data_IF_372226766161
#
_entry.id   IF_372226766161
#
_cell.length_a   1.000
_cell.length_b   1.000
_cell.length_c   1.000
_cell.angle_alpha   90.00
_cell.angle_beta   90.00
_cell.angle_gamma   90.00
#
_symmetry.space_group_name_H-M   'P 1'
#
loop_
_entity.id
_entity.type
_entity.pdbx_description
1 polymer ?
#
# COMPACT_ATOMS: atom_id res chain seq x y z
N UNK A 1 -28.00 -4.76 3.25
CA UNK A 1 -29.26 -5.58 3.32
C UNK A 1 -29.76 -4.93 2.03
N UNK A 2 -28.98 -5.46 0.91
CA UNK A 2 -29.53 -5.09 -0.53
C UNK A 2 -29.04 -6.09 -1.82
N UNK A 3 -28.30 -7.10 -1.19
CA UNK A 3 -28.07 -8.16 -2.80
C UNK A 3 -28.70 -9.62 -2.44
N UNK A 4 -29.24 -9.46 -0.90
CA UNK A 4 -30.05 -10.38 -0.85
C UNK A 4 -31.50 -11.18 -1.64
N UNK A 5 -31.96 -9.91 -1.78
CA UNK A 5 -33.68 -9.74 -2.40
C UNK A 5 -33.30 -9.87 -4.11
N UNK A 6 -32.32 -9.62 -4.63
CA UNK A 6 -32.43 -9.79 -5.90
C UNK A 6 -32.29 -11.39 -6.37
N UNK A 7 -32.17 -12.08 -5.70
CA UNK A 7 -31.36 -13.51 -6.01
C UNK A 7 -32.75 -14.38 -6.01
N UNK A 8 -33.69 -14.23 -4.68
CA UNK A 8 -34.58 -14.86 -4.48
C UNK A 8 -35.71 -14.31 -5.15
N UNK A 9 -35.91 -13.29 -6.04
CA UNK A 9 -36.94 -13.23 -7.24
C UNK A 9 -36.18 -13.78 -8.76
N UNK A 10 -35.33 -14.33 -8.70
CA UNK A 10 -34.58 -15.10 -9.69
C UNK A 10 -34.94 -16.46 -9.73
N UNK A 11 -35.28 -16.73 -8.74
CA UNK A 11 -35.63 -18.89 -8.10
C UNK A 11 -37.15 -18.44 -8.05
N UNK A 12 -38.19 -18.00 -7.73
CA UNK A 12 -39.30 -18.35 -7.69
C UNK A 12 -40.03 -17.73 -9.37
N UNK A 13 -39.52 -17.40 -10.23
CA UNK A 13 -39.88 -17.13 -11.45
C UNK A 13 -39.28 -18.22 -12.49
N UNK A 14 -38.55 -18.92 -11.76
CA UNK A 14 -38.36 -20.68 -12.43
C UNK A 14 -38.65 -21.76 -12.30
N UNK A 15 -39.69 -21.66 -11.13
CA UNK A 15 -40.21 -22.45 -10.51
C UNK A 15 -41.96 -23.15 -10.93
N UNK A 16 -42.24 -22.27 -11.63
CA UNK A 16 -43.65 -22.19 -12.06
C UNK A 16 -43.83 -22.69 -13.57
N UNK A 17 -43.66 -23.47 -14.07
CA UNK A 17 -43.57 -24.32 -15.44
C UNK A 17 -43.56 -25.69 -15.73
N UNK A 18 -44.30 -26.61 -14.71
CA UNK A 18 -44.79 -27.92 -14.48
C UNK A 18 -46.07 -29.06 -14.85
N UNK A 19 -47.02 -28.44 -15.39
CA UNK A 19 -47.96 -29.51 -15.48
C UNK A 19 -48.70 -29.81 -17.32
N UNK A 20 -48.98 -30.75 -17.70
CA UNK A 20 -49.43 -30.89 -18.91
C UNK A 20 -50.95 -30.77 -19.35
N UNK A 21 -50.89 -30.18 -20.28
CA UNK A 21 -51.90 -31.04 -21.42
C UNK A 21 -52.12 -30.08 -22.77
N UNK A 22 -51.51 -30.89 -23.58
CA UNK A 22 -51.71 -30.36 -25.40
C UNK A 22 -52.95 -29.69 -25.58
N UNK A 23 -53.05 -29.04 -26.64
CA UNK A 23 -53.79 -28.72 -27.95
C UNK A 23 -53.39 -27.76 -28.69
N UNK A 24 -52.87 -28.02 -29.85
CA UNK A 24 -53.07 -27.34 -30.95
C UNK A 24 -52.92 -25.77 -31.17
N UNK A 25 -52.10 -25.82 -32.94
CA UNK A 25 -52.15 -24.52 -33.59
C UNK A 25 -50.54 -23.49 -32.61
N UNK A 26 -50.32 -23.95 -34.12
CA UNK A 26 -48.92 -22.05 -34.65
C UNK A 26 -49.65 -21.46 -35.22
N UNK A 27 -49.06 -20.19 -34.76
CA UNK A 27 -48.27 -19.43 -35.83
C UNK A 27 -47.09 -19.03 -35.07
N UNK A 28 -45.66 -19.27 -35.91
CA UNK A 28 -44.46 -18.67 -35.82
C UNK A 28 -44.49 -17.13 -36.45
N UNK A 29 -44.60 -16.04 -35.84
CA UNK A 29 -43.74 -14.84 -36.98
C UNK A 29 -43.48 -13.93 -36.10
N UNK A 30 -44.04 -13.57 -34.85
CA UNK A 30 -43.33 -12.04 -33.95
C UNK A 30 -42.07 -12.33 -32.61
N UNK A 31 -41.76 -13.42 -32.36
CA UNK A 31 -40.97 -13.20 -31.43
C UNK A 31 -39.21 -13.62 -31.97
N UNK A 32 -38.83 -13.28 -32.73
CA UNK A 32 -37.37 -13.52 -33.67
C UNK A 32 -36.90 -11.84 -34.03
N UNK A 33 -38.04 -11.04 -33.95
CA UNK A 33 -37.29 -9.57 -34.13
C UNK A 33 -36.75 -8.89 -33.23
N UNK A 34 -37.64 -8.89 -31.73
CA UNK A 34 -37.43 -8.26 -30.47
C UNK A 34 -36.16 -8.66 -29.99
N UNK A 35 -35.74 -9.91 -29.72
CA UNK A 35 -34.58 -10.52 -28.91
C UNK A 35 -33.23 -10.09 -29.88
N UNK A 36 -33.08 -10.21 -31.40
CA UNK A 36 -31.89 -9.57 -31.87
C UNK A 36 -31.51 -8.01 -31.85
N UNK A 37 -33.11 -7.20 -31.89
CA UNK A 37 -32.37 -5.73 -31.29
C UNK A 37 -32.02 -5.36 -30.41
N UNK A 38 -32.48 -6.32 -28.94
CA UNK A 38 -32.25 -5.83 -27.63
C UNK A 38 -30.76 -6.23 -27.22
N UNK A 39 -30.67 -7.04 -27.82
CA UNK A 39 -29.17 -7.57 -27.37
C UNK A 39 -27.68 -6.87 -27.94
N UNK A 40 -27.99 -6.09 -28.91
CA UNK A 40 -27.08 -5.11 -29.80
C UNK A 40 -26.89 -3.79 -29.10
N UNK A 41 -27.94 -3.04 -28.59
CA UNK A 41 -28.07 -2.30 -27.64
C UNK A 41 -27.40 -1.94 -26.06
N UNK A 42 -27.33 -3.05 -25.79
CA UNK A 42 -26.58 -3.04 -24.50
C UNK A 42 -25.20 -3.58 -24.08
N UNK A 43 -24.25 -3.89 -25.92
CA UNK A 43 -22.81 -4.12 -25.40
C UNK A 43 -22.17 -2.89 -26.13
N UNK A 44 -22.73 -2.15 -26.78
CA UNK A 44 -21.87 -0.65 -27.25
C UNK A 44 -21.29 -0.13 -26.72
N UNK A 45 -21.49 0.02 -25.50
CA UNK A 45 -20.90 0.72 -24.42
C UNK A 45 -19.42 0.03 -24.08
N UNK A 46 -19.46 -1.48 -23.83
CA UNK A 46 -18.37 -1.88 -23.08
C UNK A 46 -17.38 -2.25 -24.38
N UNK A 47 -17.56 -2.25 -25.66
CA UNK A 47 -16.38 -1.96 -26.31
C UNK A 47 -15.85 -0.76 -26.93
N UNK A 48 -16.84 0.51 -26.51
CA UNK A 48 -15.86 1.43 -26.45
C UNK A 48 -14.76 1.89 -25.18
N UNK A 49 -15.23 1.34 -24.28
CA UNK A 49 -14.26 1.69 -22.80
C UNK A 49 -12.88 0.45 -23.12
N UNK A 50 -13.49 -0.48 -24.28
CA UNK A 50 -12.14 -1.06 -24.77
C UNK A 50 -11.31 -0.61 -25.48
N UNK A 51 -12.04 -0.18 -26.10
CA UNK A 51 -11.08 0.55 -28.10
C UNK A 51 -10.61 2.15 -27.38
N UNK A 52 -10.63 2.68 -26.22
CA UNK A 52 -9.65 4.22 -25.34
C UNK A 52 -8.12 2.93 -24.97
N UNK A 53 -8.18 1.73 -24.83
CA UNK A 53 -7.17 1.56 -24.65
C UNK A 53 -6.16 0.88 -26.14
N UNK A 54 -6.47 0.93 -27.22
CA UNK A 54 -5.62 0.69 -28.46
C UNK A 54 -5.35 1.89 -29.17
N UNK A 55 -5.09 3.18 -28.12
CA UNK A 55 -4.09 4.12 -28.63
C UNK A 55 -3.13 4.23 -27.93
N UNK A 56 -2.51 3.60 -27.35
CA UNK A 56 -1.00 3.27 -26.99
C UNK A 56 -0.11 3.37 -28.28
N UNK A 57 -0.50 3.89 -29.40
CA UNK A 57 0.55 3.73 -30.70
C UNK A 57 1.20 5.25 -31.25
N UNK A 58 0.94 6.28 -30.74
CA UNK A 58 1.40 8.00 -30.67
C UNK A 58 1.82 8.53 -29.82
N UNK A 59 2.69 7.58 -28.54
CA UNK A 59 3.00 8.31 -27.88
C UNK A 59 4.55 8.41 -27.83
N UNK A 60 5.04 9.19 -28.29
CA UNK A 60 6.34 9.78 -28.25
C UNK A 60 7.43 8.82 -27.49
N UNK A 61 8.54 8.22 -27.77
CA UNK A 61 9.23 7.02 -27.85
C UNK A 61 9.79 7.51 -26.33
N UNK A 62 9.74 7.31 -25.20
CA UNK A 62 10.10 7.92 -23.82
C UNK A 62 11.47 6.46 -24.10
N UNK A 63 12.37 6.77 -24.13
CA UNK A 63 13.23 5.32 -24.42
C UNK A 63 13.23 4.94 -21.99
N UNK A 64 12.90 3.94 -21.66
CA UNK A 64 12.63 3.11 -20.94
C UNK A 64 14.13 2.80 -20.46
N UNK A 65 14.19 3.06 -19.61
CA UNK A 65 15.49 2.17 -18.75
C UNK A 65 15.67 0.67 -18.93
N UNK A 66 17.15 0.69 -18.77
CA UNK A 66 17.19 -1.63 -19.05
C UNK A 66 16.50 -1.58 -17.86
N UNK A 67 16.43 -1.18 -16.45
CA UNK A 67 15.39 -1.29 -15.50
C UNK A 67 14.52 -1.46 -15.91
N UNK A 68 14.11 -0.68 -16.28
CA UNK A 68 12.40 -0.49 -16.64
C UNK A 68 11.83 -1.69 -17.56
N UNK A 69 12.45 -1.79 -18.82
CA UNK A 69 12.53 -2.80 -19.38
C UNK A 69 12.47 -4.38 -19.19
N UNK A 70 13.51 -4.15 -18.51
CA UNK A 70 13.77 -5.69 -17.29
C UNK A 70 12.61 -6.19 -16.58
N UNK A 71 11.90 -5.34 -15.85
CA UNK A 71 11.08 -5.31 -14.82
C UNK A 71 9.55 -5.11 -15.82
N UNK A 72 9.47 -4.68 -16.81
CA UNK A 72 8.02 -5.20 -17.06
C UNK A 72 7.99 -6.52 -18.14
N UNK A 73 9.30 -7.38 -17.99
CA UNK A 73 9.34 -8.32 -19.16
C UNK A 73 9.90 -9.57 -18.25
N UNK A 74 9.66 -9.42 -16.94
CA UNK A 74 9.81 -10.58 -15.44
C UNK A 74 8.61 -10.48 -14.67
N UNK A 75 8.96 -11.97 -13.73
CA UNK A 75 8.56 -11.28 -12.61
C UNK A 75 8.55 -10.69 -11.58
N UNK A 76 8.09 -9.75 -10.67
CA UNK A 76 8.60 -8.92 -9.70
C UNK A 76 8.01 -9.95 -8.93
N UNK A 77 9.06 -10.00 -7.69
CA UNK A 77 8.74 -10.99 -6.48
C UNK A 77 8.70 -9.74 -5.26
N UNK A 78 7.32 -9.28 -4.45
CA UNK A 78 7.01 -8.25 -3.47
C UNK A 78 7.15 -9.12 -2.42
N UNK A 79 7.82 -8.55 -1.15
CA UNK A 79 7.68 -9.30 0.14
C UNK A 79 7.42 -7.96 1.12
N UNK A 80 5.80 -8.19 1.82
CA UNK A 80 5.43 -7.18 2.78
C UNK A 80 5.72 -7.51 4.04
N UNK A 81 6.57 -7.14 4.84
CA UNK A 81 6.77 -7.31 6.40
C UNK A 81 5.78 -6.54 6.75
N UNK A 82 4.67 -7.37 8.03
CA UNK A 82 3.84 -6.99 8.96
C UNK A 82 3.90 -7.86 10.41
N UNK A 83 3.31 -7.40 11.13
CA UNK A 83 3.26 -7.43 12.67
C UNK A 83 2.14 -7.23 13.11
N UNK A 84 1.20 -7.59 14.59
CA UNK A 84 0.02 -7.34 15.07
C UNK A 84 0.67 -5.97 15.22
N UNK A 85 -0.39 -4.99 14.93
CA UNK A 85 -0.18 -3.45 15.43
C UNK A 85 0.20 -3.00 14.24
N UNK A 86 0.03 -3.42 13.47
CA UNK A 86 0.57 -2.34 12.35
C UNK A 86 -0.14 -1.46 11.85
N UNK A 87 -0.09 -0.09 10.73
CA UNK A 87 -0.65 0.83 10.35
C UNK A 87 -0.98 0.98 8.95
N UNK A 88 -2.72 0.48 8.87
CA UNK A 88 -3.36 0.00 8.03
C UNK A 88 -3.26 0.75 6.70
N UNK A 89 -3.16 2.06 6.64
CA UNK A 89 -2.42 2.85 5.50
C UNK A 89 -1.04 2.90 5.00
N UNK A 90 -0.14 2.27 5.88
CA UNK A 90 1.40 1.85 5.18
C UNK A 90 1.55 0.62 4.70
N UNK A 91 0.40 -0.27 4.80
CA UNK A 91 0.15 -1.78 3.77
C UNK A 91 -0.35 -1.05 2.74
N UNK A 92 -2.10 -1.11 2.56
CA UNK A 92 -2.82 -0.40 2.08
C UNK A 92 -2.81 -0.20 0.98
N UNK A 93 -2.30 1.42 1.33
CA UNK A 93 -1.67 2.63 0.70
C UNK A 93 -1.11 2.54 -0.41
N UNK A 94 0.98 1.79 -0.12
CA UNK A 94 1.33 1.38 -1.45
C UNK A 94 0.93 -0.54 -2.02
N UNK A 95 0.19 -0.81 -1.09
CA UNK A 95 -0.91 -2.51 -2.20
C UNK A 95 -1.53 -2.04 -3.29
N UNK A 96 -2.91 -0.66 -2.63
CA UNK A 96 -3.12 0.00 -3.79
C UNK A 96 -2.27 0.20 -5.38
N UNK A 97 -1.18 0.62 -5.09
CA UNK A 97 -0.41 0.83 -6.59
C UNK A 97 0.10 -0.42 -7.10
N UNK A 98 0.51 -1.16 -6.20
CA UNK A 98 0.92 -2.73 -6.64
C UNK A 98 -0.06 -3.37 -7.03
N UNK A 99 -1.03 -3.53 -6.73
CA UNK A 99 -2.41 -4.01 -7.35
C UNK A 99 -2.50 -3.29 -8.59
N UNK A 100 -2.84 -2.15 -8.81
CA UNK A 100 -2.87 -1.70 -10.21
C UNK A 100 -2.15 -2.26 -11.08
N UNK A 101 -0.97 -2.23 -10.89
CA UNK A 101 0.42 -2.78 -11.66
C UNK A 101 0.36 -4.28 -11.86
N UNK A 102 -0.29 -4.94 -11.24
CA UNK A 102 -0.25 -5.96 -11.35
C UNK A 102 -1.10 -7.01 -12.33
N UNK A 103 -2.02 -6.13 -12.92
CA UNK A 103 -2.81 -6.00 -13.72
C UNK A 103 -1.89 -6.22 -15.36
N UNK A 104 -1.09 -5.14 -15.81
CA UNK A 104 -0.13 -5.11 -17.23
C UNK A 104 0.73 -5.88 -16.87
N UNK A 105 1.44 -6.17 -15.42
CA UNK A 105 2.19 -6.95 -14.83
C UNK A 105 2.57 -7.82 -14.50
N UNK A 106 3.81 -8.50 -14.52
CA UNK A 106 3.53 -10.01 -13.60
C UNK A 106 4.02 -9.65 -11.99
N UNK A 107 3.33 -9.12 -11.01
CA UNK A 107 4.22 -8.95 -9.69
C UNK A 107 3.24 -9.64 -8.67
N UNK A 108 4.35 -10.26 -7.71
CA UNK A 108 3.61 -11.28 -7.29
C UNK A 108 4.00 -10.68 -5.20
N UNK A 109 2.70 -10.63 -4.41
CA UNK A 109 2.99 -10.09 -3.65
C UNK A 109 2.69 -11.16 -2.48
N UNK A 110 4.08 -11.55 -1.21
CA UNK A 110 3.96 -12.34 -0.30
C UNK A 110 3.73 -11.18 0.76
N UNK A 111 2.69 -11.30 1.60
CA UNK A 111 2.46 -11.19 2.71
C UNK A 111 3.14 -11.80 4.40
N UNK A 112 4.11 -11.37 4.81
CA UNK A 112 4.68 -11.85 5.53
C UNK A 112 4.95 -11.39 7.18
N UNK A 113 4.81 -12.36 8.16
CA UNK A 113 5.10 -11.84 8.95
C UNK A 113 5.61 -13.25 9.88
N UNK A 114 5.82 -13.01 11.53
CA UNK A 114 5.93 -14.50 12.61
C UNK A 114 5.30 -15.54 11.99
N UNK A 115 4.00 -15.73 11.97
CA UNK A 115 3.21 -16.87 11.88
C UNK A 115 2.23 -16.20 10.56
N UNK A 116 1.90 -17.77 9.97
CA UNK A 116 0.72 -17.20 9.08
C UNK A 116 -0.68 -17.29 9.80
N UNK A 117 -1.61 -16.66 8.85
CA UNK A 117 -2.65 -16.07 9.47
C UNK A 117 -3.48 -15.10 9.85
N UNK A 118 -4.44 -14.32 10.59
CA UNK A 118 -4.56 -12.94 10.62
C UNK A 118 -3.26 -12.40 11.32
N UNK A 119 -3.52 -11.03 10.71
CA UNK A 119 -2.28 -10.38 11.24
C UNK A 119 -3.40 -9.21 11.82
N UNK A 120 -3.36 -8.61 12.91
CA UNK A 120 -4.30 -7.23 13.45
C UNK A 120 -3.32 -5.97 13.26
N UNK A 121 -4.73 -4.80 13.24
CA UNK A 121 -3.45 -3.60 13.05
C UNK A 121 -4.07 -2.89 14.65
N UNK A 122 -4.71 -3.62 15.59
CA UNK A 122 -4.84 -3.22 16.94
C UNK A 122 -3.69 -3.74 17.55
N UNK A 123 -2.69 -3.53 17.82
CA UNK A 123 -1.55 -3.93 18.63
C UNK A 123 -2.09 -4.84 19.55
N UNK A 124 -0.84 -5.67 20.23
CA UNK A 124 -1.30 -6.82 21.15
C UNK A 124 -1.46 -5.24 22.59
N UNK A 125 -1.44 -5.78 23.88
CA UNK A 125 -1.47 -5.27 25.08
C UNK A 125 0.07 -4.73 25.14
N UNK A 126 0.29 -3.58 25.41
CA UNK A 126 1.79 -3.63 25.75
C UNK A 126 1.60 -1.85 27.25
N UNK A 127 2.54 -1.36 27.36
CA UNK A 127 2.87 -0.26 28.03
C UNK A 127 3.22 0.90 27.67
N UNK A 128 2.11 1.90 28.06
CA UNK A 128 2.51 3.41 27.82
C UNK A 128 4.16 3.76 28.05
N UNK A 129 4.24 4.98 27.65
CA UNK A 129 5.77 5.90 27.95
C UNK A 129 5.90 5.72 29.67
N UNK A 130 4.49 6.28 30.56
CA UNK A 130 4.79 6.00 31.82
C UNK A 130 4.28 4.61 32.48
N UNK A 131 4.45 3.38 32.13
CA UNK A 131 4.47 1.99 32.20
C UNK A 131 2.93 1.45 32.65
N UNK A 132 2.15 2.40 32.28
CA UNK A 132 0.36 2.33 32.39
C UNK A 132 0.17 1.45 30.85
N UNK A 133 -0.56 -0.30 31.73
CA UNK A 133 -1.11 -0.37 30.12
C UNK A 133 -2.12 0.49 29.80
N UNK A 134 -2.28 0.53 28.07
CA UNK A 134 -2.80 1.10 27.48
C UNK A 134 -4.22 0.00 26.89
N UNK A 135 -5.40 0.71 27.15
CA UNK A 135 -6.63 0.12 26.84
C UNK A 135 -6.82 0.49 24.99
N UNK A 136 -6.50 -0.74 24.13
CA UNK A 136 -6.76 -0.77 23.02
C UNK A 136 -8.29 -1.67 22.57
N UNK A 137 -9.02 -1.73 23.44
CA UNK A 137 -10.20 -2.35 22.90
C UNK A 137 -11.24 -1.80 22.49
N UNK A 138 -10.76 -0.12 22.37
CA UNK A 138 -12.01 0.75 21.53
C UNK A 138 -10.99 0.99 19.87
N UNK A 139 -10.02 0.58 19.77
CA UNK A 139 -9.30 0.57 18.35
C UNK A 139 -9.86 -0.71 17.18
N UNK A 140 -10.14 0.29 16.40
CA UNK A 140 -10.51 -0.82 15.14
C UNK A 140 -9.72 -1.61 14.57
N UNK A 141 -10.23 -2.76 14.42
CA UNK A 141 -9.22 -4.07 14.14
C UNK A 141 -9.23 -4.54 12.66
N UNK A 142 -8.84 -3.81 11.96
CA UNK A 142 -8.55 -4.05 10.64
C UNK A 142 -7.59 -5.64 10.49
N UNK A 143 -7.95 -6.69 9.64
CA UNK A 143 -7.05 -7.68 9.67
C UNK A 143 -6.31 -7.92 8.43
N UNK A 144 -5.35 -8.21 8.12
CA UNK A 144 -4.38 -8.71 6.77
C UNK A 144 -4.25 -10.24 7.14
N UNK A 145 -3.82 -11.01 5.86
CA UNK A 145 -3.73 -12.42 5.91
C UNK A 145 -2.25 -12.56 5.96
N UNK A 146 -1.68 -12.77 6.50
CA UNK A 146 -0.11 -13.37 6.26
C UNK A 146 -0.34 -14.57 5.63
N UNK A 147 0.61 -14.49 4.79
CA UNK A 147 0.69 -15.59 3.81
C UNK A 147 2.03 -16.56 4.14
N UNK A 148 3.22 -16.58 4.41
CA UNK A 148 4.24 -16.43 4.26
C UNK A 148 4.80 -16.15 5.93
N UNK A 149 5.75 -16.60 6.67
CA UNK A 149 6.83 -16.49 7.55
C UNK A 149 7.88 -16.03 7.44
N UNK A 150 8.85 -15.03 8.38
CA UNK A 150 9.55 -14.97 7.71
C UNK A 150 10.75 -16.40 7.42
N UNK A 151 10.60 -17.45 7.61
CA UNK A 151 11.05 -18.84 7.19
C UNK A 151 11.02 -19.10 6.32
N UNK A 152 9.59 -19.17 5.08
CA UNK A 152 9.05 -19.57 4.38
C UNK A 152 8.68 -18.66 3.72
N UNK A 153 9.06 -17.31 3.95
CA UNK A 153 9.44 -16.35 2.50
C UNK A 153 10.69 -16.74 1.34
N UNK A 154 9.31 -16.63 0.23
CA UNK A 154 10.63 -17.01 -0.73
C UNK A 154 11.16 -16.02 -1.06
N UNK A 155 12.23 -16.61 -2.20
CA UNK A 155 12.94 -15.08 -2.60
C UNK A 155 12.47 -13.76 -3.24
N UNK A 156 13.11 -13.35 -2.63
CA UNK A 156 11.89 -11.45 -3.09
C UNK A 156 13.07 -11.04 -3.62
N UNK A 157 12.60 -9.80 -4.87
CA UNK A 157 13.14 -8.49 -5.27
C UNK A 157 13.03 -7.45 -4.76
N UNK A 158 11.99 -7.04 -3.42
CA UNK A 158 11.30 -6.06 -3.17
C UNK A 158 11.00 -6.44 -1.61
N UNK A 159 11.51 -5.85 -0.88
CA UNK A 159 10.83 -6.11 0.45
C UNK A 159 10.75 -4.64 1.11
N UNK A 160 9.04 -4.64 1.65
CA UNK A 160 8.41 -3.47 2.07
C UNK A 160 8.24 -3.82 3.33
N UNK A 161 8.85 -2.76 4.24
CA UNK A 161 8.52 -2.65 6.14
C UNK A 161 7.40 -1.74 6.69
N UNK A 162 6.32 -2.22 7.28
CA UNK A 162 5.56 -1.53 7.56
C UNK A 162 6.01 -0.80 8.50
N UNK A 163 5.48 0.35 9.33
CA UNK A 163 5.29 1.19 10.50
C UNK A 163 4.12 0.50 11.37
N UNK A 164 4.00 1.00 12.25
CA UNK A 164 3.20 0.93 13.29
C UNK A 164 3.18 0.86 15.05
N UNK A 165 1.65 1.02 15.74
CA UNK A 165 2.06 1.27 16.95
C UNK A 165 3.10 -0.41 18.24
N UNK A 166 2.66 -1.37 17.21
CA UNK A 166 2.92 -2.35 17.69
C UNK A 166 4.75 -3.08 17.60
N UNK A 167 5.59 -1.91 17.13
CA UNK A 167 6.92 -1.97 17.06
C UNK A 167 7.15 -1.82 19.08
N UNK A 168 6.40 -0.46 19.51
CA UNK A 168 6.64 -0.60 20.85
C UNK A 168 6.30 -2.50 21.85
N UNK A 169 5.27 -3.23 21.47
CA UNK A 169 5.19 -4.15 21.83
C UNK A 169 6.41 -5.41 21.66
N UNK A 170 6.91 -5.40 20.60
CA UNK A 170 8.06 -6.04 19.75
C UNK A 170 9.42 -6.11 20.61
N UNK A 171 9.90 -4.42 21.05
CA UNK A 171 10.68 -4.19 21.66
C UNK A 171 10.31 -4.19 22.85
N UNK A 172 9.20 -4.18 23.94
CA UNK A 172 9.14 -4.66 25.31
C UNK A 172 9.55 -6.15 25.37
N UNK A 173 9.12 -7.26 24.01
CA UNK A 173 9.20 -8.44 24.62
C UNK A 173 10.72 -8.71 23.69
N UNK A 174 11.55 -7.58 23.21
CA UNK A 174 12.61 -7.71 22.54
C UNK A 174 13.13 -8.79 21.28
N UNK A 175 12.17 -8.84 20.86
CA UNK A 175 11.62 -9.41 19.64
C UNK A 175 12.31 -9.12 18.75
N UNK A 176 13.90 -9.56 17.75
CA UNK A 176 14.57 -8.78 17.14
C UNK A 176 14.22 -9.68 15.32
N UNK A 177 12.94 -10.59 15.78
CA UNK A 177 12.67 -11.56 14.08
C UNK A 177 12.66 -10.73 12.99
N UNK A 178 11.96 -9.80 13.26
CA UNK A 178 11.96 -8.84 11.58
C UNK A 178 13.16 -8.36 11.54
N UNK A 179 14.33 -7.55 12.13
CA UNK A 179 15.31 -7.32 12.04
C UNK A 179 16.71 -8.04 11.22
N UNK A 180 16.19 -9.87 11.96
CA UNK A 180 17.14 -11.01 11.49
C UNK A 180 16.90 -11.10 10.15
N UNK A 181 15.47 -11.32 9.76
CA UNK A 181 14.79 -11.74 8.50
C UNK A 181 15.19 -10.56 7.66
N UNK A 182 15.10 -9.08 7.70
CA UNK A 182 15.44 -8.14 6.91
C UNK A 182 17.39 -8.23 6.87
N UNK A 183 17.46 -8.24 7.34
CA UNK A 183 19.21 -8.38 7.41
C UNK A 183 19.56 -9.54 7.07
N UNK A 184 18.61 -10.73 6.89
CA UNK A 184 19.35 -11.93 6.15
C UNK A 184 19.03 -12.06 4.69
N UNK A 185 18.21 -10.80 4.05
CA UNK A 185 17.97 -10.65 2.74
C UNK A 185 18.03 -9.73 2.12
N UNK A 186 18.87 -8.70 2.76
CA UNK A 186 19.49 -7.90 2.03
C UNK A 186 20.22 -7.43 1.21
N UNK A 187 20.73 -8.10 1.30
CA UNK A 187 22.05 -8.49 0.01
C UNK A 187 21.42 -9.28 -0.98
N UNK A 188 20.40 -10.32 -0.89
CA UNK A 188 20.11 -10.67 -2.42
C UNK A 188 18.78 -9.83 -3.14
N UNK A 189 18.08 -8.71 -2.60
CA UNK A 189 17.24 -7.92 -2.74
C UNK A 189 17.89 -6.88 -3.66
N UNK A 190 16.65 -6.31 -4.55
CA UNK A 190 17.34 -5.01 -5.19
C UNK A 190 16.45 -3.94 -4.67
N UNK A 191 15.48 -3.95 -3.80
CA UNK A 191 15.52 -2.66 -3.31
C UNK A 191 14.59 -3.01 -1.62
N UNK A 192 14.75 -2.58 -0.72
CA UNK A 192 14.04 -2.54 0.68
C UNK A 192 13.72 -0.77 0.94
N UNK A 193 11.96 -1.10 1.12
CA UNK A 193 11.24 0.33 1.42
C UNK A 193 10.93 -0.23 2.94
N UNK A 194 10.57 1.29 3.17
CA UNK A 194 9.99 0.99 4.70
C UNK A 194 8.69 2.32 4.69
N UNK A 195 7.83 2.24 5.42
CA UNK A 195 7.28 3.80 5.57
C UNK A 195 7.47 3.53 7.52
N UNK A 196 6.49 5.33 7.36
CA UNK A 196 6.52 5.18 8.75
C UNK A 196 7.58 4.75 10.19
N UNK A 197 7.37 3.96 11.16
CA UNK A 197 8.71 3.45 12.00
C UNK A 197 8.78 2.31 11.61
N UNK A 198 8.52 1.75 10.61
CA UNK A 198 9.29 0.97 9.62
C UNK A 198 10.84 0.99 9.58
N UNK A 199 11.15 2.51 9.07
CA UNK A 199 12.53 2.28 9.30
C UNK A 199 13.50 2.27 10.51
N UNK A 200 12.63 2.03 11.71
CA UNK A 200 13.34 2.24 12.72
C UNK A 200 14.07 0.38 12.80
N UNK A 201 13.08 -1.04 12.42
CA UNK A 201 13.88 -1.90 11.96
C UNK A 201 14.78 -1.88 10.98
N UNK A 202 14.86 -1.16 10.27
CA UNK A 202 15.95 -1.00 9.10
C UNK A 202 17.02 -0.55 9.87
N UNK A 203 16.87 0.70 10.53
CA UNK A 203 17.94 0.84 11.40
C UNK A 203 18.87 -0.25 12.89
N UNK A 204 17.70 -0.71 13.02
CA UNK A 204 18.32 -1.55 14.15
C UNK A 204 19.10 -2.73 13.69
N UNK A 205 18.35 -3.05 12.15
CA UNK A 205 18.93 -4.06 11.45
C UNK A 205 20.60 -3.40 11.08
N UNK A 206 20.92 -2.55 11.24
CA UNK A 206 21.93 -2.13 10.58
C UNK A 206 22.12 -1.68 9.40
N UNK A 207 20.97 -1.87 8.97
CA UNK A 207 21.01 -1.46 7.35
C UNK A 207 20.90 -0.07 6.60
N UNK A 208 20.72 0.97 7.75
CA UNK A 208 21.01 2.01 7.67
C UNK A 208 21.63 2.39 8.18
N UNK A 209 23.00 1.91 8.25
CA UNK A 209 24.15 2.65 9.10
C UNK A 209 24.88 3.00 7.38
N UNK A 210 25.64 4.75 8.02
CA UNK A 210 26.43 5.87 7.06
C UNK A 210 25.38 5.97 6.03
N UNK A 211 24.06 5.67 5.59
CA UNK A 211 22.90 5.83 4.87
C UNK A 211 22.25 7.33 5.36
N UNK A 212 21.53 7.99 4.18
CA UNK A 212 20.40 8.69 4.66
C UNK A 212 19.10 8.07 4.67
N UNK A 213 18.46 8.66 5.37
CA UNK A 213 17.05 8.28 5.74
C UNK A 213 16.18 8.66 6.13
N UNK A 214 14.93 8.72 6.09
CA UNK A 214 13.78 9.40 6.92
C UNK A 214 12.44 8.29 7.95
N UNK A 215 11.89 9.50 8.89
CA UNK A 215 11.20 8.60 9.90
C UNK A 215 9.61 9.08 9.59
N UNK A 216 8.76 8.61 10.21
CA UNK A 216 7.33 9.60 10.79
C UNK A 216 8.14 10.34 11.77
N UNK A 217 7.26 11.65 11.67
CA UNK A 217 7.77 12.46 12.53
C UNK A 217 7.07 12.92 13.86
N UNK A 218 5.97 12.09 14.33
CA UNK A 218 5.13 11.96 15.62
C UNK A 218 5.66 11.13 16.56
N UNK A 219 6.57 10.29 15.80
CA UNK A 219 7.44 9.35 16.86
C UNK A 219 9.21 9.76 16.58
N UNK A 220 9.61 10.21 15.82
CA UNK A 220 10.63 10.55 15.20
C UNK A 220 11.56 10.42 16.25
N UNK A 221 11.87 10.91 17.74
CA UNK A 221 13.14 10.66 18.64
C UNK A 221 13.08 9.59 19.25
N UNK A 222 11.78 8.73 19.03
CA UNK A 222 11.95 7.04 19.13
C UNK A 222 12.49 6.00 18.21
N UNK A 223 12.33 6.28 17.33
CA UNK A 223 13.19 5.67 15.95
C UNK A 223 14.37 6.04 15.71
N UNK A 224 15.00 7.51 16.22
CA UNK A 224 16.07 8.02 15.55
C UNK A 224 16.98 7.55 16.96
N UNK A 225 16.51 7.41 17.66
CA UNK A 225 17.28 7.09 19.09
C UNK A 225 18.04 5.36 18.88
N UNK A 226 17.48 4.73 17.89
CA UNK A 226 18.13 3.38 17.56
C UNK A 226 18.82 3.29 16.56
N UNK A 227 19.21 4.65 15.72
CA UNK A 227 19.81 4.27 14.66
C UNK A 227 20.44 5.78 14.58
N UNK A 228 22.11 5.41 15.24
CA UNK A 228 22.83 6.60 15.36
C UNK A 228 23.85 6.67 14.53
N UNK A 229 23.72 5.62 13.69
CA UNK A 229 24.75 5.99 12.51
C UNK A 229 24.27 6.41 11.32
N UNK A 230 22.80 6.91 11.69
CA UNK A 230 22.14 7.05 10.29
C UNK A 230 22.44 8.35 9.69
N UNK A 231 21.94 9.04 9.00
CA UNK A 231 22.07 10.11 8.61
C UNK A 231 20.44 10.60 8.75
N UNK A 232 19.80 10.67 9.13
CA UNK A 232 18.41 11.04 9.44
C UNK A 232 17.96 12.59 8.65
N UNK A 233 16.86 11.87 7.78
CA UNK A 233 16.74 13.87 6.73
C UNK A 233 15.40 14.34 7.66
N UNK A 234 15.19 15.69 8.54
CA UNK A 234 14.00 15.47 9.44
C UNK A 234 13.38 15.90 8.45
N UNK A 235 13.09 17.04 6.96
CA UNK A 235 11.77 16.97 6.71
C UNK A 235 11.85 16.59 5.41
N UNK A 236 12.48 15.41 4.84
CA UNK A 236 11.80 14.51 3.97
C UNK A 236 10.82 13.88 4.06
N UNK A 237 9.82 13.96 2.99
CA UNK A 237 8.83 12.70 2.76
C UNK A 237 9.17 11.45 2.51
N UNK A 238 10.08 11.34 1.59
CA UNK A 238 10.88 10.01 1.71
C UNK A 238 12.58 10.52 1.15
N UNK A 239 13.32 9.40 1.36
CA UNK A 239 14.92 9.61 1.34
C UNK A 239 14.59 8.64 0.16
N UNK A 240 15.24 8.61 -1.18
CA UNK A 240 16.00 7.26 -1.39
C UNK A 240 17.55 7.57 -1.44
N UNK A 241 18.34 6.38 -1.26
CA UNK A 241 20.06 6.23 -0.79
C UNK A 241 19.80 4.81 -1.37
N UNK A 242 20.54 5.29 -2.93
CA UNK A 242 20.52 3.45 -3.56
C UNK A 242 19.18 3.05 -3.86
N UNK A 243 19.30 1.52 -2.97
CA UNK A 243 18.32 0.22 -3.15
C UNK A 243 17.76 0.85 -1.90
N UNK A 244 18.12 1.70 -0.92
CA UNK A 244 17.21 2.05 0.29
C UNK A 244 16.32 3.15 0.00
N UNK A 245 14.97 3.16 0.13
CA UNK A 245 13.92 4.13 0.12
C UNK A 245 13.12 4.24 1.94
N UNK A 246 13.02 5.00 2.20
CA UNK A 246 12.52 5.15 3.38
C UNK A 246 11.50 6.33 3.62
N UNK A 247 9.95 6.23 4.04
CA UNK A 247 8.94 7.59 4.03
C UNK A 247 9.19 7.94 5.39
N UNK A 248 8.37 8.53 5.64
CA UNK A 248 7.63 9.39 6.59
C UNK A 248 6.49 8.55 6.79
N UNK A 249 5.25 9.31 7.43
CA UNK A 249 3.89 8.95 7.95
C UNK A 249 3.00 8.32 6.54
N UNK A 250 2.02 7.62 6.83
CA UNK A 250 1.18 6.93 5.78
C UNK A 250 0.93 7.61 4.67
N UNK A 251 0.57 8.76 4.42
CA UNK A 251 0.97 9.68 2.83
C UNK A 251 2.21 9.64 2.12
N UNK A 252 2.92 9.85 3.03
CA UNK A 252 4.59 10.34 2.59
C UNK A 252 4.57 8.62 1.95
N UNK A 253 4.17 7.49 2.55
CA UNK A 253 4.13 5.72 2.05
C UNK A 253 3.43 6.03 0.84
N UNK A 254 2.92 6.26 0.52
CA UNK A 254 2.11 6.41 -0.84
C UNK A 254 2.41 6.93 -1.40
N UNK A 255 2.97 8.57 -1.27
CA UNK A 255 3.78 9.62 -2.54
C UNK A 255 5.12 8.12 -2.87
N UNK A 256 5.39 7.65 -1.83
CA UNK A 256 7.10 6.83 -1.99
C UNK A 256 7.12 6.13 -2.82
N UNK A 257 5.69 5.27 -2.46
CA UNK A 257 5.17 3.82 -3.47
C UNK A 257 5.05 4.57 -4.86
N UNK A 258 4.36 5.56 -4.88
CA UNK A 258 4.53 5.92 -6.78
C UNK A 258 5.69 6.30 -7.12
N UNK A 259 7.05 7.43 -6.70
CA UNK A 259 7.64 7.38 -6.63
C UNK A 259 8.47 6.55 -7.01
N UNK A 260 8.81 5.08 -6.21
CA UNK A 260 9.43 4.13 -6.42
C UNK A 260 8.95 3.26 -7.84
N UNK A 261 7.48 2.92 -8.08
CA UNK A 261 6.79 2.39 -9.29
C UNK A 261 7.64 2.95 -10.55
N UNK A 262 7.56 4.65 -10.49
CA UNK A 262 7.75 5.65 -11.85
C UNK A 262 9.70 5.18 -11.73
N UNK A 263 10.09 5.08 -11.15
CA UNK A 263 11.59 4.72 -10.60
C UNK A 263 11.73 3.25 -11.66
N UNK A 264 10.99 2.21 -11.34
CA UNK A 264 10.98 0.64 -11.73
C UNK A 264 10.25 0.51 -13.02
N UNK A 265 9.31 1.03 -13.21
CA UNK A 265 8.59 1.00 -14.39
C UNK A 265 7.93 2.45 -15.01
N UNK A 266 8.70 3.23 -14.78
CA UNK A 266 8.60 4.62 -15.63
C UNK A 266 7.53 5.69 -15.33
N UNK A 267 7.89 6.41 -15.38
CA UNK A 267 6.37 7.56 -15.33
C UNK A 267 4.97 7.29 -16.40
N UNK A 268 5.02 6.81 -18.10
CA UNK A 268 3.98 6.83 -18.85
C UNK A 268 2.58 5.41 -18.44
N UNK A 269 3.88 4.51 -17.58
CA UNK A 269 3.06 3.17 -16.68
C UNK A 269 2.24 3.48 -15.97
N UNK A 270 3.21 4.11 -14.48
CA UNK A 270 2.15 4.83 -13.81
C UNK A 270 1.55 5.58 -13.75
N UNK A 271 1.35 6.58 -14.77
CA UNK A 271 0.27 7.77 -14.60
C UNK A 271 -0.89 7.09 -14.86
N UNK A 272 -1.16 6.01 -15.54
CA UNK A 272 -2.70 5.47 -15.90
C UNK A 272 -3.38 4.93 -14.24
N UNK A 273 -2.29 4.35 -13.51
CA UNK A 273 -2.38 3.83 -11.84
C UNK A 273 -2.87 4.94 -11.18
N UNK A 274 -1.97 5.95 -11.44
CA UNK A 274 -2.14 6.80 -10.34
C UNK A 274 -3.70 7.86 -10.46
N UNK A 275 -4.27 7.80 -11.89
CA UNK A 275 -5.17 8.48 -12.51
C UNK A 275 -6.57 8.04 -12.22
N UNK A 276 -6.29 6.82 -11.85
CA UNK A 276 -7.55 5.96 -12.09
C UNK A 276 -8.17 5.08 -10.65
N UNK A 277 -6.99 6.08 -9.77
CA UNK A 277 -7.25 5.78 -8.25
C UNK A 277 -7.26 7.20 -7.61
N UNK A 278 -7.36 7.93 -8.75
CA UNK A 278 -8.07 9.81 -8.66
C UNK A 278 -6.98 10.44 -7.34
N UNK A 279 -5.52 9.98 -7.11
CA UNK A 279 -4.53 10.42 -6.59
C UNK A 279 -3.99 11.63 -7.23
N UNK A 280 -3.76 12.60 -6.32
CA UNK A 280 -2.57 13.21 -6.72
C UNK A 280 -1.59 13.35 -5.67
N UNK A 281 -0.32 12.73 -6.01
CA UNK A 281 0.69 12.17 -5.44
C UNK A 281 1.89 13.70 -5.07
N UNK A 282 2.41 14.09 -4.08
CA UNK A 282 3.11 14.91 -3.56
C UNK A 282 4.41 14.17 -4.01
N UNK A 283 4.87 15.47 -5.22
CA UNK A 283 6.34 15.10 -6.27
C UNK A 283 7.62 15.18 -5.64
N UNK A 284 7.21 16.00 -4.48
CA UNK A 284 8.56 16.72 -4.06
C UNK A 284 9.68 15.71 -2.86
N UNK A 285 10.43 14.92 -3.03
CA UNK A 285 10.64 13.79 -2.01
C UNK A 285 11.48 14.95 -0.77
N UNK A 286 11.28 16.30 -0.71
CA UNK A 286 12.31 17.57 0.46
C UNK A 286 10.96 17.78 1.28
N UNK A 287 9.51 17.48 1.08
CA UNK A 287 8.58 18.39 1.65
C UNK A 287 7.92 17.97 2.40
N UNK A 288 8.27 17.57 3.77
CA UNK A 288 7.23 16.96 4.58
C UNK A 288 6.95 18.48 6.04
N UNK A 289 6.15 19.32 5.56
CA UNK A 289 5.88 20.27 6.83
C UNK A 289 5.27 19.73 8.55
N UNK A 290 4.88 18.07 8.35
CA UNK A 290 4.88 17.50 9.44
C UNK A 290 6.31 17.71 10.53
N UNK A 291 7.43 18.10 9.96
CA UNK A 291 8.72 18.15 10.38
C UNK A 291 8.57 19.34 11.38
N UNK A 292 7.31 20.42 11.27
CA UNK A 292 7.69 21.41 11.85
C UNK A 292 6.56 21.12 13.15
N UNK A 293 5.18 20.46 12.84
CA UNK A 293 3.91 20.19 13.88
C UNK A 293 4.44 18.95 14.66
N UNK A 294 5.39 18.89 14.25
CA UNK A 294 6.15 17.73 15.49
C UNK A 294 7.53 18.19 16.26
N UNK A 295 7.46 19.38 15.65
CA UNK A 295 8.65 19.82 16.29
C UNK A 295 10.11 19.25 16.21
N UNK A 296 10.12 18.40 15.30
CA UNK A 296 11.53 17.37 15.03
C UNK A 296 12.41 18.31 14.60
N UNK A 297 13.85 18.01 15.32
CA UNK A 297 15.07 18.63 15.40
C UNK A 297 15.53 18.57 14.01
N UNK A 298 15.76 19.72 13.90
CA UNK A 298 16.57 19.85 11.98
C UNK A 298 15.65 20.29 11.31
N UNK A 299 14.34 19.89 11.15
CA UNK A 299 13.34 20.77 10.57
C UNK A 299 13.59 22.06 10.18
N UNK A 300 13.41 22.04 8.44
CA UNK A 300 13.21 22.95 7.64
C UNK A 300 12.10 24.10 7.85
N UNK A 301 12.03 25.27 8.65
CA UNK A 301 11.41 25.97 9.00
C UNK A 301 10.60 26.95 7.89
N UNK A 302 11.93 26.75 6.79
CA UNK A 302 11.22 27.92 5.80
C UNK A 302 10.11 27.20 4.57
N UNK A 303 9.49 26.13 4.77
CA UNK A 303 8.50 25.67 4.25
C UNK A 303 7.47 25.93 4.54
N UNK A 304 6.60 27.04 3.43
CA UNK A 304 5.18 27.68 3.75
C UNK A 304 4.22 26.32 4.25
N UNK A 305 3.89 27.43 5.72
CA UNK A 305 2.73 26.13 6.47
C UNK A 305 1.56 26.33 5.68
N UNK A 306 1.35 27.47 4.78
CA UNK A 306 -0.22 27.99 3.95
C UNK A 306 -0.82 27.01 3.44
N UNK A 307 0.10 25.66 2.27
CA UNK A 307 -0.44 24.64 1.93
C UNK A 307 -0.40 23.63 2.90
N UNK A 308 -0.28 23.84 4.39
CA UNK A 308 -1.64 22.93 4.37
C UNK A 308 -2.73 23.80 5.09
N UNK A 309 -3.87 23.03 4.58
CA UNK A 309 -5.37 23.87 4.63
C UNK A 309 -5.70 23.65 6.21
N UNK A 310 -5.73 24.71 6.75
CA UNK A 310 -6.19 24.77 7.79
C UNK A 310 -6.20 24.47 9.08
N UNK A 311 -6.10 24.64 10.45
CA UNK A 311 -5.24 24.62 11.79
C UNK A 311 -4.97 23.10 12.15
N UNK A 312 -3.54 22.63 12.12
CA UNK A 312 -3.14 21.74 13.07
C UNK A 312 -2.93 22.43 14.08
N UNK A 313 -4.14 22.04 14.77
CA UNK A 313 -3.64 22.21 16.57
C UNK A 313 -2.45 21.60 17.00
N UNK A 314 -1.83 22.87 17.32
CA UNK A 314 -0.57 22.69 17.97
C UNK A 314 -0.74 22.24 19.20
N UNK A 315 -0.54 21.08 19.63
CA UNK A 315 -0.90 20.40 20.90
C UNK A 315 -0.33 21.73 22.21
N UNK A 316 -1.19 21.49 22.36
CA UNK A 316 -0.88 22.35 24.03
C UNK A 316 0.49 21.93 24.15
N UNK A 317 1.45 23.50 24.95
CA UNK A 317 2.60 22.72 25.89
C UNK A 317 1.82 21.88 27.19
N UNK A 318 2.51 20.98 27.25
CA UNK A 318 2.09 20.38 28.58
C UNK A 318 2.81 21.35 29.72
N UNK A 319 1.67 21.85 30.53
CA UNK A 319 1.89 23.18 31.38
C UNK A 319 3.00 22.32 32.74
N UNK A 320 3.95 22.85 33.33
CA UNK A 320 5.06 21.96 34.19
C UNK A 320 3.87 21.55 35.38
#
# INVERSE_FOLDING_TARGET
>A
MTWLCIMEQWQVLNSRSSRHVRTSQTPQTIHHWVRALAMKAFFAPALAVLGQWTHLSSAQSYPFTAEQERNANRTLSVGYVVYHGYTILDVFGPVQFLSALSWPFNITLSIIAKETGPVHSRPPVHHGPNGSEMDMSKMIDAQIIATHTFETAPPLDVIIVTGGVGDLTLMEKKDRSIEDFIASRFDKIEYILSVCSGSGFLARAGILDGRRATATKSVWSHITRGGKNVTWVPSARWVQDGKIWTSSGVTAGMDMMVAFLRHIYGDPVVNNSVNNAEYAPHVDPSWDPFSIVHKVPGANTSIPMQSLVGPLTEYPESSP
#
